data_IF_760912537176
#
_entry.id   IF_760912537176
#
_cell.length_a   1.000
_cell.length_b   1.000
_cell.length_c   1.000
_cell.angle_alpha   90.00
_cell.angle_beta   90.00
_cell.angle_gamma   90.00
#
_symmetry.space_group_name_H-M   'P 1'
#
loop_
_entity.id
_entity.type
_entity.pdbx_description
1 polymer ?
#
# COMPACT_ATOMS: atom_id res chain seq x y z
N UNK A 1 -10.44 39.72 -1.60
CA UNK A 1 -9.52 38.53 -0.85
C UNK A 1 -9.59 39.07 0.74
N UNK A 2 -10.14 37.95 1.20
CA UNK A 2 -11.17 38.33 2.76
C UNK A 2 -9.63 38.51 3.25
N UNK A 3 -9.69 38.83 4.97
CA UNK A 3 -8.64 39.70 5.61
C UNK A 3 -7.95 38.20 6.00
N UNK A 4 -8.59 36.98 5.93
CA UNK A 4 -7.47 35.93 6.62
C UNK A 4 -6.40 35.24 5.27
N UNK A 5 -7.00 35.44 4.09
CA UNK A 5 -5.59 35.27 3.54
C UNK A 5 -4.73 35.95 3.46
N UNK A 6 -4.40 37.17 3.90
CA UNK A 6 -3.69 38.46 3.84
C UNK A 6 -3.22 38.12 5.12
N UNK A 7 -3.46 37.54 5.91
CA UNK A 7 -3.11 37.31 7.42
C UNK A 7 -2.10 36.27 7.58
N UNK A 8 -2.86 34.76 6.90
CA UNK A 8 -1.64 33.94 6.12
C UNK A 8 -1.03 34.25 5.66
N UNK A 9 -0.55 34.74 4.57
CA UNK A 9 0.34 35.43 3.77
C UNK A 9 1.63 36.10 4.59
N UNK A 10 0.91 36.99 5.36
CA UNK A 10 2.16 37.52 6.23
C UNK A 10 2.34 36.41 7.35
N UNK A 11 2.20 35.54 7.68
CA UNK A 11 2.76 34.74 8.72
C UNK A 11 3.66 33.55 7.47
N UNK A 12 3.42 33.50 6.51
CA UNK A 12 4.27 32.48 5.64
C UNK A 12 5.59 33.15 5.28
N UNK A 13 5.51 34.47 4.80
CA UNK A 13 6.75 35.49 4.91
C UNK A 13 7.47 35.74 5.86
N UNK A 14 6.38 35.81 6.97
CA UNK A 14 7.38 35.91 8.43
C UNK A 14 8.15 34.84 8.67
N UNK A 15 7.86 33.85 8.08
CA UNK A 15 8.08 32.51 8.53
C UNK A 15 8.96 31.69 7.58
N UNK A 16 9.24 32.45 6.08
CA UNK A 16 9.80 31.91 4.81
C UNK A 16 10.82 30.94 5.49
N UNK A 17 12.05 30.68 5.91
CA UNK A 17 12.97 30.17 6.48
C UNK A 17 12.75 29.19 6.94
N UNK A 18 11.83 29.11 7.92
CA UNK A 18 11.38 28.13 8.82
C UNK A 18 10.53 26.95 7.51
N UNK A 19 9.60 27.77 6.94
CA UNK A 19 9.19 26.52 6.11
C UNK A 19 9.83 25.78 5.16
N UNK A 20 10.90 26.89 4.81
CA UNK A 20 12.12 25.75 3.67
C UNK A 20 12.85 24.52 4.31
N UNK A 21 13.22 25.19 6.24
CA UNK A 21 13.86 23.97 6.71
C UNK A 21 12.85 23.26 7.26
N UNK A 22 11.43 23.02 7.40
CA UNK A 22 10.53 21.83 7.86
C UNK A 22 10.38 21.84 6.51
N UNK A 23 10.52 21.88 5.14
CA UNK A 23 10.79 21.14 4.28
C UNK A 23 10.96 20.16 4.23
N UNK A 24 12.74 20.71 4.27
CA UNK A 24 13.86 19.48 4.06
C UNK A 24 14.02 18.84 5.09
N UNK A 25 13.42 18.69 6.21
CA UNK A 25 13.49 18.00 7.68
C UNK A 25 12.41 17.17 7.02
N UNK A 26 10.77 17.71 6.51
CA UNK A 26 10.23 16.64 6.16
C UNK A 26 10.33 15.63 4.97
N UNK A 27 11.07 15.95 4.15
CA UNK A 27 11.41 15.08 2.62
C UNK A 27 12.80 14.58 3.29
N UNK A 28 13.41 14.77 4.19
CA UNK A 28 14.82 14.24 4.68
C UNK A 28 14.74 13.32 5.67
N UNK A 29 15.56 13.23 6.82
CA UNK A 29 15.32 12.97 7.85
C UNK A 29 14.12 12.10 8.77
N UNK A 30 13.02 13.32 8.50
CA UNK A 30 12.03 12.91 9.28
C UNK A 30 11.71 11.74 8.64
N UNK A 31 11.41 12.17 7.20
CA UNK A 31 10.56 10.79 5.92
C UNK A 31 11.44 9.74 6.22
N UNK A 32 12.64 9.66 6.37
CA UNK A 32 13.60 8.83 6.32
C UNK A 32 13.10 7.80 7.31
N UNK A 33 13.81 8.03 8.37
CA UNK A 33 13.24 7.76 10.17
C UNK A 33 11.48 6.94 9.88
N UNK A 34 10.77 7.42 9.44
CA UNK A 34 9.35 7.17 9.81
C UNK A 34 9.37 5.69 8.83
N UNK A 35 9.47 6.15 7.39
CA UNK A 35 9.48 5.11 6.22
C UNK A 35 10.45 3.97 6.60
N UNK A 36 11.50 3.93 7.40
CA UNK A 36 12.58 2.67 7.75
C UNK A 36 11.40 2.18 8.12
N UNK A 37 10.97 2.76 9.57
CA UNK A 37 10.68 2.29 10.67
C UNK A 37 9.51 1.55 10.32
N UNK A 38 8.42 1.77 9.15
CA UNK A 38 7.34 1.25 8.67
C UNK A 38 8.12 -0.38 7.74
N UNK A 39 9.02 0.11 6.95
CA UNK A 39 9.82 -1.02 6.28
C UNK A 39 9.94 -2.37 7.05
N UNK A 40 10.87 -2.09 7.91
CA UNK A 40 11.24 -2.93 8.89
C UNK A 40 10.06 -3.82 9.27
N UNK A 41 9.32 -3.03 9.84
CA UNK A 41 7.72 -3.82 10.55
C UNK A 41 6.92 -4.80 8.82
N UNK A 42 6.68 -3.73 8.00
CA UNK A 42 6.67 -4.75 6.89
C UNK A 42 7.95 -5.67 6.49
N UNK A 43 8.85 -6.15 6.78
CA UNK A 43 10.08 -6.52 6.48
C UNK A 43 9.78 -7.52 7.69
N UNK A 44 10.02 -7.81 8.84
CA UNK A 44 9.38 -8.32 9.79
C UNK A 44 8.08 -8.99 9.47
N UNK A 45 6.87 -8.65 9.50
CA UNK A 45 5.96 -10.06 9.24
C UNK A 45 6.10 -10.24 7.76
N UNK A 46 6.90 -10.13 6.93
CA UNK A 46 6.58 -11.27 5.89
C UNK A 46 7.74 -12.36 6.07
N UNK A 47 8.88 -12.12 6.77
CA UNK A 47 9.60 -13.35 7.13
C UNK A 47 9.22 -13.91 8.32
N UNK A 48 7.85 -13.50 9.08
CA UNK A 48 7.03 -14.16 10.23
C UNK A 48 6.02 -14.76 9.70
N UNK A 49 5.33 -14.81 7.93
CA UNK A 49 4.57 -15.23 7.90
C UNK A 49 4.36 -16.84 7.53
N UNK A 50 3.51 -17.28 8.66
CA UNK A 50 3.41 -18.54 8.36
C UNK A 50 2.52 -19.53 7.53
N UNK A 51 2.81 -20.20 6.77
CA UNK A 51 1.97 -20.91 5.32
C UNK A 51 2.18 -20.74 3.90
N UNK A 52 3.10 -19.28 3.88
CA UNK A 52 3.57 -19.03 2.55
C UNK A 52 5.08 -18.41 2.46
N UNK A 53 5.46 -18.69 1.61
CA UNK A 53 6.69 -18.29 1.36
C UNK A 53 6.64 -16.58 0.67
N UNK A 54 6.52 -15.49 1.53
CA UNK A 54 6.18 -14.17 1.11
C UNK A 54 8.06 -13.82 0.78
N UNK A 55 7.85 -13.05 -0.29
CA UNK A 55 9.22 -11.88 -0.77
C UNK A 55 8.56 -10.88 -0.76
N UNK A 56 9.34 -9.59 -0.90
CA UNK A 56 9.27 -7.87 -0.41
C UNK A 56 10.15 -7.11 -1.16
N UNK A 57 9.95 -6.09 -1.50
CA UNK A 57 11.07 -4.99 -1.57
C UNK A 57 10.79 -3.73 -0.63
N UNK A 58 11.36 -3.53 0.42
CA UNK A 58 11.29 -2.27 1.21
C UNK A 58 12.04 -1.30 1.32
N UNK A 59 11.20 -0.48 0.46
CA UNK A 59 12.08 1.32 0.44
C UNK A 59 11.33 2.14 0.28
N UNK A 60 10.41 2.67 1.31
CA UNK A 60 9.09 3.68 1.19
C UNK A 60 9.55 4.77 1.09
N UNK A 61 10.85 5.08 1.22
CA UNK A 61 11.62 6.57 1.41
C UNK A 61 11.91 6.76 -0.32
N UNK A 62 12.57 6.10 -0.98
CA UNK A 62 12.99 6.60 -2.20
C UNK A 62 11.59 6.06 -3.36
N UNK A 63 11.38 4.64 -2.93
CA UNK A 63 10.65 4.05 -4.28
C UNK A 63 9.14 3.06 -3.50
N UNK A 64 8.86 2.01 -3.20
CA UNK A 64 7.87 1.36 -3.02
C UNK A 64 7.98 0.65 -1.68
N UNK A 65 6.65 -0.04 -1.37
CA UNK A 65 6.96 -1.19 0.00
C UNK A 65 5.92 -2.41 -0.73
N UNK A 66 6.33 -3.16 -1.49
CA UNK A 66 5.35 -3.92 -1.92
C UNK A 66 6.05 -5.70 -1.94
N UNK A 67 5.15 -6.63 -1.44
CA UNK A 67 5.32 -7.81 -0.97
C UNK A 67 4.28 -8.79 -1.73
N UNK A 68 4.53 -10.25 -1.82
CA UNK A 68 3.95 -10.97 -2.56
C UNK A 68 3.57 -12.57 -2.04
N UNK A 69 3.37 -13.09 -2.37
CA UNK A 69 3.56 -14.74 -2.45
C UNK A 69 4.55 -15.09 -3.62
N UNK A 70 5.61 -15.97 -3.23
CA UNK A 70 6.40 -16.45 -4.36
C UNK A 70 5.36 -17.42 -5.24
N UNK A 71 4.22 -17.84 -5.29
CA UNK A 71 3.38 -18.23 -5.75
C UNK A 71 3.06 -17.67 -6.98
N UNK A 72 2.87 -16.22 -6.78
CA UNK A 72 2.00 -15.48 -7.57
C UNK A 72 3.09 -15.11 -8.42
N UNK A 73 3.73 -15.74 -9.00
CA UNK A 73 4.67 -15.65 -10.30
C UNK A 73 4.71 -16.59 -11.66
N UNK A 74 4.35 -16.06 -13.17
CA UNK A 74 5.01 -17.25 -13.74
C UNK A 74 5.77 -17.64 -14.67
N UNK A 75 6.80 -16.66 -14.20
CA UNK A 75 8.15 -16.84 -14.18
C UNK A 75 9.30 -16.05 -13.66
N UNK A 76 9.92 -16.28 -13.15
CA UNK A 76 11.24 -15.18 -12.40
C UNK A 76 10.79 -13.64 -12.61
N UNK A 77 11.21 -12.79 -11.65
CA UNK A 77 10.66 -11.63 -12.06
C UNK A 77 11.83 -10.91 -10.91
N UNK A 78 12.18 -9.43 -11.47
CA UNK A 78 13.11 -8.70 -10.35
C UNK A 78 11.79 -7.63 -9.82
N UNK A 79 12.04 -6.64 -8.68
CA UNK A 79 11.57 -6.01 -7.85
C UNK A 79 11.65 -4.71 -8.32
N UNK A 80 12.94 -4.56 -8.78
CA UNK A 80 13.78 -3.47 -9.33
C UNK A 80 13.33 -3.19 -11.48
N UNK A 81 13.19 -4.22 -11.79
CA UNK A 81 13.12 -4.20 -13.66
C UNK A 81 11.65 -4.44 -13.46
N UNK A 82 11.05 -3.31 -14.03
CA UNK A 82 9.50 -2.99 -14.17
C UNK A 82 9.01 -3.78 -15.49
N UNK A 83 10.06 -4.16 -16.31
CA UNK A 83 9.72 -5.30 -17.32
C UNK A 83 9.42 -6.35 -17.40
N UNK A 84 9.61 -7.02 -16.29
CA UNK A 84 9.27 -8.47 -15.58
C UNK A 84 8.10 -8.76 -14.23
N UNK A 85 7.52 -7.36 -14.32
CA UNK A 85 6.68 -7.41 -13.70
C UNK A 85 5.27 -7.55 -13.99
N UNK A 86 5.26 -7.69 -15.79
CA UNK A 86 3.95 -8.60 -16.49
C UNK A 86 3.99 -10.51 -16.12
N UNK A 87 4.73 -10.82 -15.09
CA UNK A 87 5.39 -12.27 -14.76
C UNK A 87 4.51 -12.14 -13.73
N UNK A 88 3.98 -10.94 -12.71
CA UNK A 88 3.51 -11.19 -11.25
C UNK A 88 1.84 -11.32 -11.61
N UNK A 89 1.14 -12.41 -11.27
CA UNK A 89 -0.13 -12.74 -10.95
C UNK A 89 -1.18 -11.76 -9.80
N UNK A 90 -0.22 -11.39 -8.79
CA UNK A 90 -0.80 -10.48 -7.52
C UNK A 90 0.62 -10.06 -6.78
N UNK A 91 0.07 -9.20 -6.02
CA UNK A 91 0.92 -8.76 -4.98
C UNK A 91 0.24 -7.44 -3.77
N UNK A 92 0.72 -7.40 -2.44
CA UNK A 92 0.10 -6.54 -1.97
C UNK A 92 1.27 -4.81 -1.85
N UNK A 93 0.63 -3.90 -1.72
CA UNK A 93 1.48 -2.97 -1.63
C UNK A 93 0.76 -1.72 -0.23
N UNK A 94 1.86 -0.97 0.03
CA UNK A 94 1.83 -0.18 0.97
C UNK A 94 1.62 0.82 -0.26
N UNK A 95 0.34 1.88 -0.24
CA UNK A 95 0.04 3.26 -0.99
C UNK A 95 -1.57 3.82 -0.70
N UNK A 96 -1.81 4.64 -1.07
CA UNK A 96 -2.76 5.96 -0.50
C UNK A 96 -4.34 5.58 -1.70
N UNK A 97 -5.07 5.72 -0.75
CA UNK A 97 -6.63 6.21 -1.24
C UNK A 97 -6.66 7.52 -1.86
N UNK A 98 -6.55 8.31 -3.02
CA UNK A 98 -7.50 9.07 -3.84
C UNK A 98 -8.49 9.27 -3.61
N UNK A 99 -9.23 9.94 -2.41
CA UNK A 99 -10.46 10.28 -2.23
C UNK A 99 -10.77 11.82 -3.24
N UNK A 100 -9.95 12.46 -3.76
CA UNK A 100 -10.01 13.84 -4.39
C UNK A 100 -9.00 14.22 -5.81
N UNK A 101 -9.38 15.15 -6.56
CA UNK A 101 -8.19 15.38 -7.35
C UNK A 101 -7.07 15.88 -6.94
N UNK A 102 -7.39 16.64 -5.76
CA UNK A 102 -5.80 16.88 -4.87
C UNK A 102 -5.33 16.03 -4.03
N UNK A 103 -4.59 15.89 -4.11
CA UNK A 103 -3.14 14.42 -3.61
C UNK A 103 -2.27 15.38 -2.38
N UNK A 104 -2.04 14.83 -1.47
CA UNK A 104 -1.74 14.93 -0.35
C UNK A 104 0.28 15.37 -1.02
N UNK A 105 0.74 16.83 -1.15
CA UNK A 105 2.15 17.23 -1.00
C UNK A 105 3.28 16.19 -0.76
N UNK A 106 3.00 15.56 0.52
CA UNK A 106 3.64 14.74 1.24
C UNK A 106 3.35 13.82 1.49
N UNK A 107 4.21 12.49 1.27
CA UNK A 107 3.83 11.16 1.58
C UNK A 107 3.35 10.94 3.05
N UNK A 108 4.51 11.22 3.74
CA UNK A 108 4.34 11.32 5.30
C UNK A 108 2.76 11.85 5.91
N UNK A 109 2.10 12.73 5.00
CA UNK A 109 0.91 13.25 5.44
C UNK A 109 -0.60 12.23 5.16
N UNK A 110 -0.02 10.77 4.66
CA UNK A 110 -0.85 10.04 4.34
C UNK A 110 -1.28 9.25 5.70
N UNK A 111 -0.34 8.92 6.41
CA UNK A 111 -0.55 8.26 7.90
C UNK A 111 -1.17 9.22 8.94
N UNK A 112 -1.20 10.75 9.01
CA UNK A 112 -1.94 11.07 9.70
C UNK A 112 -3.12 11.90 9.52
N UNK A 113 -4.06 12.39 9.97
CA UNK A 113 -5.75 12.97 9.85
C UNK A 113 -5.36 13.99 9.01
N UNK A 114 -5.71 14.06 8.06
CA UNK A 114 -6.03 15.23 6.82
C UNK A 114 -7.04 14.75 5.98
N UNK A 115 -6.89 15.85 5.12
CA UNK A 115 -8.32 16.43 4.44
C UNK A 115 -8.19 15.45 2.99
N UNK A 116 -7.07 15.04 2.49
CA UNK A 116 -6.89 14.65 1.14
C UNK A 116 -6.79 12.94 1.17
N UNK A 117 -5.48 12.41 0.54
CA UNK A 117 -5.29 11.09 0.92
C UNK A 117 -5.15 10.30 2.14
N UNK A 118 -5.31 9.34 2.06
CA UNK A 118 -5.20 8.03 3.22
C UNK A 118 -4.17 6.85 2.92
N UNK A 119 -3.59 6.86 3.51
CA UNK A 119 -2.64 5.05 3.89
C UNK A 119 -3.35 4.28 3.77
N UNK A 120 -3.14 3.23 2.87
CA UNK A 120 -4.24 1.68 2.77
C UNK A 120 -2.90 0.46 2.33
N UNK A 121 -3.23 -0.26 2.56
CA UNK A 121 -2.74 -1.82 1.84
C UNK A 121 -3.42 -2.58 1.14
N UNK A 122 -3.12 -2.35 -0.10
CA UNK A 122 -3.81 -2.89 -0.85
C UNK A 122 -3.18 -4.07 -1.22
N UNK A 123 -4.33 -4.88 -2.07
CA UNK A 123 -3.88 -6.33 -2.60
C UNK A 123 -4.22 -6.17 -3.86
N UNK A 124 -3.58 -6.22 -4.84
CA UNK A 124 -3.99 -6.05 -6.21
C UNK A 124 -3.95 -7.39 -7.14
N UNK A 125 -5.05 -7.54 -7.41
CA UNK A 125 -4.52 -8.77 -8.95
C UNK A 125 -4.15 -8.56 -10.06
N UNK A 126 -2.71 -8.44 -10.54
CA UNK A 126 -2.26 -7.45 -11.47
C UNK A 126 -2.87 -8.67 -13.11
N UNK A 127 -3.85 -7.92 -13.46
CA UNK A 127 -4.30 -8.22 -14.97
C UNK A 127 -3.41 -8.45 -15.86
N UNK A 128 -2.17 -7.31 -15.46
CA UNK A 128 -0.93 -8.07 -17.09
C UNK A 128 -0.28 -9.10 -16.54
N UNK A 129 -0.42 -9.56 -15.86
CA UNK A 129 0.11 -11.01 -15.37
C UNK A 129 -0.57 -11.53 -16.03
N UNK A 130 -1.49 -11.90 -16.84
CA UNK A 130 -2.41 -12.89 -17.62
C UNK A 130 -2.37 -12.83 -18.83
N UNK A 131 -3.22 -13.86 -19.48
CA UNK A 131 -3.38 -13.60 -21.09
C UNK A 131 -4.42 -12.29 -21.48
N UNK A 132 -4.15 -11.86 -22.57
CA UNK A 132 -5.23 -11.12 -22.91
C UNK A 132 -7.02 -11.24 -22.52
N UNK A 133 -7.38 -10.49 -21.67
CA UNK A 133 -8.92 -10.82 -20.95
C UNK A 133 -9.61 -9.34 -21.34
N UNK A 134 -10.11 -9.43 -22.11
CA UNK A 134 -11.75 -8.60 -22.21
C UNK A 134 -11.56 -7.92 -21.05
N UNK A 135 -11.77 -6.48 -21.06
CA UNK A 135 -12.47 -5.74 -19.79
C UNK A 135 -13.53 -5.96 -19.50
N UNK A 136 -14.48 -6.62 -19.81
CA UNK A 136 -15.67 -6.94 -19.34
C UNK A 136 -15.68 -8.37 -18.93
N UNK A 137 -15.22 -9.41 -19.15
CA UNK A 137 -14.96 -10.69 -18.79
C UNK A 137 -13.99 -10.62 -17.40
N UNK A 138 -12.82 -9.73 -17.16
CA UNK A 138 -11.99 -9.28 -15.90
C UNK A 138 -13.35 -8.87 -14.99
N UNK A 139 -13.61 -7.80 -15.34
CA UNK A 139 -14.57 -7.26 -14.69
C UNK A 139 -15.80 -8.07 -13.90
N UNK A 140 -16.55 -8.77 -14.60
CA UNK A 140 -17.22 -9.77 -14.26
C UNK A 140 -16.93 -10.75 -13.08
N UNK A 141 -15.25 -11.27 -13.55
CA UNK A 141 -14.54 -12.61 -12.84
C UNK A 141 -14.40 -11.62 -11.39
N UNK A 142 -13.61 -10.56 -11.28
CA UNK A 142 -13.22 -10.15 -10.05
C UNK A 142 -14.52 -9.72 -8.91
N UNK A 143 -15.75 -9.34 -9.75
CA UNK A 143 -16.93 -8.64 -8.84
C UNK A 143 -17.78 -10.72 -8.59
N UNK A 144 -17.12 -11.29 -9.53
CA UNK A 144 -17.96 -12.67 -8.77
C UNK A 144 -17.12 -13.27 -7.41
N UNK A 145 -15.45 -13.10 -7.75
CA UNK A 145 -15.07 -13.31 -7.11
C UNK A 145 -14.99 -12.98 -5.52
N UNK A 146 -15.50 -11.38 -5.38
CA UNK A 146 -15.87 -10.16 -4.11
C UNK A 146 -17.38 -10.92 -3.68
N UNK A 147 -17.91 -11.80 -4.75
CA UNK A 147 -18.96 -12.10 -3.76
C UNK A 147 -18.93 -13.49 -3.28
N UNK A 148 -17.62 -14.28 -4.22
CA UNK A 148 -17.40 -15.61 -3.35
C UNK A 148 -16.91 -15.34 -1.68
N UNK A 149 -16.56 -14.51 -1.79
CA UNK A 149 -15.50 -14.04 -0.05
C UNK A 149 -15.84 -13.16 0.60
N UNK A 150 -17.44 -13.30 1.07
CA UNK A 150 -17.75 -11.80 1.51
C UNK A 150 -16.92 -11.53 2.92
N UNK A 151 -15.93 -12.64 3.65
CA UNK A 151 -15.24 -12.93 4.49
C UNK A 151 -14.41 -11.83 4.35
N UNK A 152 -13.56 -11.00 3.10
CA UNK A 152 -12.76 -9.93 3.05
C UNK A 152 -13.08 -8.89 3.43
N UNK A 153 -14.54 -8.50 3.14
CA UNK A 153 -15.24 -7.08 3.35
C UNK A 153 -15.52 -7.33 4.73
N UNK A 154 -15.76 -8.51 5.38
CA UNK A 154 -16.22 -8.49 6.72
C UNK A 154 -14.97 -8.15 7.99
N UNK A 155 -13.60 -8.28 7.07
CA UNK A 155 -12.31 -7.73 7.49
C UNK A 155 -11.72 -6.46 7.57
N UNK A 156 -12.88 -5.87 6.33
CA UNK A 156 -12.98 -4.42 6.43
C UNK A 156 -12.33 -3.71 5.31
N UNK A 157 -11.84 -5.16 3.99
CA UNK A 157 -11.46 -4.64 3.14
C UNK A 157 -12.36 -3.69 2.26
N UNK A 158 -11.90 -2.51 1.08
CA UNK A 158 -13.16 -1.99 0.26
C UNK A 158 -12.45 -3.04 -1.17
N UNK A 159 -13.44 -3.33 -1.69
CA UNK A 159 -13.60 -3.55 -3.25
C UNK A 159 -13.53 -2.48 -4.12
N UNK A 160 -12.56 -3.02 -5.24
CA UNK A 160 -12.21 -1.98 -6.51
C UNK A 160 -12.44 -2.88 -7.75
N UNK A 161 -13.57 -2.57 -8.48
CA UNK A 161 -13.89 -4.05 -9.62
C UNK A 161 -12.80 -3.47 -10.82
N UNK A 162 -11.59 -3.05 -10.54
CA UNK A 162 -10.69 -3.16 -11.07
C UNK A 162 -9.38 -4.52 -11.17
N UNK A 163 -9.99 -5.08 -9.61
CA UNK A 163 -9.45 -6.03 -9.36
C UNK A 163 -8.47 -5.95 -8.43
N UNK A 164 -8.84 -4.88 -7.33
CA UNK A 164 -8.14 -4.63 -6.09
C UNK A 164 -9.26 -4.61 -4.87
N UNK A 165 -8.52 -5.12 -3.97
CA UNK A 165 -9.17 -5.05 -2.56
C UNK A 165 -8.57 -4.79 -1.70
N UNK A 166 -8.77 -3.48 -0.49
CA UNK A 166 -7.74 -2.77 -0.01
C UNK A 166 -7.94 -2.46 1.14
N UNK A 167 -7.20 -2.20 2.32
CA UNK A 167 -7.68 -1.64 3.52
C UNK A 167 -7.41 -0.20 4.11
N UNK A 168 -8.29 0.25 4.52
CA UNK A 168 -7.26 1.43 5.08
C UNK A 168 -7.13 1.60 6.37
N UNK A 169 -5.63 2.09 6.30
CA UNK A 169 -5.14 1.65 7.89
C UNK A 169 -5.14 3.13 8.53
N UNK A 170 -5.59 3.04 9.78
CA UNK A 170 -6.19 3.81 10.72
C UNK A 170 -5.22 4.68 10.73
N UNK A 171 -5.18 6.55 10.84
CA UNK A 171 -4.01 7.09 11.38
C UNK A 171 -3.22 7.38 12.28
N UNK A 172 -2.27 7.56 12.21
CA UNK A 172 -1.38 7.66 13.22
C UNK A 172 -1.76 8.68 14.39
N UNK A 173 -1.42 8.53 15.79
CA UNK A 173 -1.98 9.57 16.41
C UNK A 173 -0.39 10.25 16.63
N UNK A 174 -0.30 11.55 16.59
CA UNK A 174 0.12 12.53 15.85
C UNK A 174 1.91 12.62 18.04
N UNK A 175 1.15 12.56 18.92
CA UNK A 175 1.61 12.63 20.06
C UNK A 175 2.40 11.56 20.41
N UNK A 176 2.17 10.10 19.92
CA UNK A 176 2.60 9.31 20.36
C UNK A 176 3.58 8.82 18.69
N UNK A 177 3.38 9.52 18.03
CA UNK A 177 4.56 9.28 16.85
C UNK A 177 5.62 10.25 16.97
N UNK A 178 5.35 11.21 17.51
CA UNK A 178 6.05 12.61 18.27
C UNK A 178 7.05 12.14 19.31
N UNK A 179 6.43 11.43 20.62
CA UNK A 179 7.35 10.18 21.47
C UNK A 179 8.24 9.56 21.13
N UNK A 180 7.40 8.72 20.33
CA UNK A 180 8.43 7.41 20.00
C UNK A 180 9.59 7.72 18.89
N UNK A 181 9.72 9.02 18.60
CA UNK A 181 10.41 9.93 17.08
C UNK A 181 11.82 10.25 18.22
N UNK A 182 11.53 10.85 19.13
CA UNK A 182 12.23 11.44 20.69
C UNK A 182 12.75 10.67 20.99
N UNK A 183 12.30 9.20 21.40
CA UNK A 183 12.85 8.18 21.60
C UNK A 183 13.53 6.64 21.08
N UNK A 184 13.32 7.18 19.60
CA UNK A 184 13.81 5.75 19.09
C UNK A 184 13.15 4.72 18.97
N UNK A 185 12.00 4.53 19.39
CA UNK A 185 10.83 3.73 19.36
C UNK A 185 9.60 4.04 18.61
N UNK A 186 9.73 4.33 17.14
CA UNK A 186 9.16 4.36 16.32
C UNK A 186 8.07 3.42 16.27
N UNK A 187 8.61 2.25 16.15
CA UNK A 187 7.78 0.80 16.14
C UNK A 187 6.35 0.98 17.05
N UNK A 188 6.65 1.68 18.25
CA UNK A 188 5.46 1.22 19.13
C UNK A 188 4.28 2.55 18.48
N UNK A 189 4.54 3.50 17.44
CA UNK A 189 3.71 3.58 17.51
C UNK A 189 2.81 3.59 15.53
N UNK A 190 3.83 2.33 15.56
CA UNK A 190 2.77 1.58 14.01
C UNK A 190 2.29 0.68 14.26
N UNK A 191 1.45 0.67 15.41
CA UNK A 191 0.21 -0.27 15.73
C UNK A 191 -0.66 -0.19 15.09
N UNK A 192 -1.13 0.55 14.34
CA UNK A 192 -2.12 0.58 13.10
C UNK A 192 -1.90 0.37 11.81
N UNK A 193 -0.75 0.19 11.56
CA UNK A 193 -0.31 -1.02 10.39
C UNK A 193 -0.24 -2.27 10.72
N UNK A 194 0.29 -2.90 12.21
CA UNK A 194 0.38 -4.50 12.59
C UNK A 194 -1.01 -4.78 12.65
N UNK A 195 -2.20 -3.80 12.70
CA UNK A 195 -3.32 -4.19 12.73
C UNK A 195 -4.13 -4.69 11.69
N UNK A 196 -3.65 -3.90 10.45
CA UNK A 196 -4.09 -3.88 9.08
C UNK A 196 -3.31 -5.14 8.04
N UNK A 197 -1.63 -5.50 8.90
CA UNK A 197 -1.07 -7.05 8.37
C UNK A 197 -1.84 -7.74 8.85
N UNK A 198 -2.37 -7.82 10.16
CA UNK A 198 -2.97 -8.98 11.09
C UNK A 198 -4.22 -9.33 10.32
N UNK A 199 -5.29 -8.39 9.85
CA UNK A 199 -6.30 -8.49 8.77
C UNK A 199 -5.81 -8.91 7.25
N UNK A 200 -4.81 -8.47 6.73
CA UNK A 200 -3.86 -9.09 5.61
C UNK A 200 -3.85 -10.76 5.86
N UNK A 201 -3.20 -10.84 7.28
CA UNK A 201 -3.04 -12.19 7.08
C UNK A 201 -3.92 -13.43 7.42
N UNK A 202 -5.27 -12.86 8.07
CA UNK A 202 -6.27 -13.38 8.19
C UNK A 202 -7.04 -13.74 6.44
N UNK A 203 -7.15 -12.51 5.92
CA UNK A 203 -7.51 -12.64 4.44
C UNK A 203 -6.94 -13.31 3.62
N UNK A 204 -5.58 -13.58 3.87
CA UNK A 204 -4.40 -14.09 2.73
C UNK A 204 -4.78 -15.56 1.89
N UNK A 205 -5.65 -16.26 2.76
CA UNK A 205 -6.11 -17.89 1.98
C UNK A 205 -7.18 -17.44 1.26
N UNK A 206 -8.11 -16.46 1.27
CA UNK A 206 -8.58 -16.17 0.21
C UNK A 206 -8.26 -15.16 -1.24
N UNK A 207 -7.32 -14.30 -0.46
CA UNK A 207 -6.73 -14.00 -1.72
C UNK A 207 -5.62 -15.10 -2.54
N UNK A 208 -5.32 -15.99 -1.90
CA UNK A 208 -4.50 -16.93 -2.87
C UNK A 208 -5.21 -17.61 -3.96
N UNK A 209 -7.01 -17.76 -3.32
CA UNK A 209 -7.51 -18.77 -3.87
C UNK A 209 -8.62 -17.94 -4.93
N UNK A 210 -8.46 -16.35 -4.89
CA UNK A 210 -8.66 -15.71 -6.02
C UNK A 210 -7.70 -15.87 -7.13
N UNK A 211 -6.44 -15.77 -6.41
CA UNK A 211 -4.92 -15.88 -7.59
C UNK A 211 -5.23 -17.74 -8.28
N UNK A 212 -5.73 -18.29 -7.67
CA UNK A 212 -5.53 -19.44 -8.31
C UNK A 212 -6.93 -19.87 -8.94
N UNK A 213 -7.75 -19.39 -8.87
CA UNK A 213 -8.81 -19.11 -9.63
C UNK A 213 -8.64 -18.31 -11.27
N UNK A 214 -8.12 -17.15 -10.87
CA UNK A 214 -7.25 -16.30 -11.91
C UNK A 214 -6.86 -17.23 -12.54
N UNK A 215 -5.77 -17.38 -12.23
CA UNK A 215 -4.84 -18.42 -12.96
C UNK A 215 -5.62 -19.81 -13.87
N UNK A 216 -6.51 -20.24 -13.43
CA UNK A 216 -7.16 -21.38 -14.41
C UNK A 216 -8.01 -20.86 -15.18
N UNK A 217 -8.09 -19.65 -15.01
CA UNK A 217 -9.22 -19.21 -16.33
C UNK A 217 -8.64 -18.10 -16.98
N UNK A 218 -7.74 -17.23 -16.97
CA UNK A 218 -6.81 -17.25 -17.59
C UNK A 218 -5.35 -17.15 -17.65
N UNK A 219 -4.83 -18.01 -17.38
CA UNK A 219 -3.34 -18.42 -16.74
C UNK A 219 -2.68 -18.21 -18.07
N UNK A 220 -1.52 -18.18 -18.72
CA UNK A 220 -1.26 -18.57 -19.58
C UNK A 220 -0.35 -20.10 -19.98
N UNK A 221 -1.37 -20.42 -21.18
CA UNK A 221 -1.63 -21.84 -21.48
C UNK A 221 0.02 -21.93 -22.13
N UNK A 222 1.05 -22.66 -21.50
CA UNK A 222 2.23 -22.94 -22.04
C UNK A 222 1.45 -23.72 -22.95
N UNK A 223 2.00 -23.29 -24.59
CA UNK A 223 1.48 -24.55 -25.88
C UNK A 223 2.87 -25.33 -25.40
N UNK A 224 2.52 -26.58 -25.46
CA UNK A 224 3.78 -27.34 -25.85
C UNK A 224 3.84 -27.61 -26.91
N UNK A 225 5.22 -27.27 -26.99
CA UNK A 225 6.37 -27.33 -28.64
C UNK A 225 5.44 -28.62 -29.25
#
# INVERSE_FOLDING_TARGET
MSNSNTNAAKLIIENIQLLEQANNLLNGELSEKIFNAVDNLIEEFVENFNDDSLIGSYDFHENETWFLSSKWKNEDFDFEDSKTWKNLYAFYELTNEGENDETNNWWLTNFFINDNDRMILNFALWKNGFNKTFAKEWKEFVIAMNKQYPQIEQLGFKFNPEGNWYLLITSLDKQTVIYNYEHNTLEDALTPITDALDKLKQAHPYFDEIVQAAIAKFGLIENEE
#
